data_IF_973263898921
#
_entry.id   IF_973263898921
#
_cell.length_a   1.000
_cell.length_b   1.000
_cell.length_c   1.000
_cell.angle_alpha   90.00
_cell.angle_beta   90.00
_cell.angle_gamma   90.00
#
_symmetry.space_group_name_H-M   'P 1'
#
loop_
_entity.id
_entity.type
_entity.pdbx_description
1 polymer ?
#
# COMPACT_ATOMS: atom_id res chain seq x y z
N UNK A 1 -2.91 -22.55 5.10
CA UNK A 1 -2.61 -21.27 5.90
C UNK A 1 -1.57 -21.62 6.87
N UNK A 2 -0.28 -20.96 7.23
CA UNK A 2 0.26 -20.90 8.33
C UNK A 2 0.52 -19.96 9.42
N UNK A 3 0.66 -20.54 10.33
CA UNK A 3 0.68 -19.09 11.64
C UNK A 3 1.26 -18.52 11.58
N UNK A 4 1.32 -17.61 12.14
CA UNK A 4 2.22 -16.11 11.77
C UNK A 4 1.58 -15.40 13.59
N UNK A 5 2.86 -15.48 14.58
CA UNK A 5 2.48 -15.05 16.07
C UNK A 5 3.60 -13.39 15.52
N UNK A 6 3.00 -12.47 16.20
CA UNK A 6 3.36 -11.12 15.79
C UNK A 6 3.23 -10.43 17.49
N UNK A 7 4.10 -9.97 18.06
CA UNK A 7 4.36 -9.14 19.19
C UNK A 7 3.62 -7.36 18.63
N UNK A 8 3.06 -6.75 19.33
CA UNK A 8 2.06 -5.80 19.10
C UNK A 8 2.15 -4.90 20.50
N UNK A 9 3.06 -3.69 20.61
CA UNK A 9 1.95 -2.82 22.14
C UNK A 9 0.72 -2.82 21.89
N UNK A 10 0.50 -2.69 23.64
CA UNK A 10 -1.21 -2.56 23.56
C UNK A 10 -1.98 -1.66 22.60
N UNK A 11 -1.11 -0.57 22.33
CA UNK A 11 -1.77 1.04 21.50
C UNK A 11 -1.32 0.58 19.69
N UNK A 12 -0.92 -0.27 19.61
CA UNK A 12 -1.41 -0.20 18.06
C UNK A 12 -2.18 -1.95 17.70
N UNK A 13 -2.12 -2.44 18.69
CA UNK A 13 -3.36 -3.48 18.69
C UNK A 13 -4.64 -2.81 18.98
N UNK A 14 -4.56 -2.10 19.64
CA UNK A 14 -6.38 -0.84 19.63
C UNK A 14 -6.01 -0.25 18.48
N UNK A 15 -5.35 0.15 17.92
CA UNK A 15 -5.15 1.09 16.55
C UNK A 15 -5.32 0.28 15.48
N UNK A 16 -5.44 -1.43 15.35
CA UNK A 16 -5.63 -1.69 14.86
C UNK A 16 -6.92 -2.30 14.69
N UNK A 17 -7.15 -3.05 16.24
CA UNK A 17 -9.06 -3.07 15.94
C UNK A 17 -9.68 -2.25 15.39
N UNK A 18 -9.56 -0.92 16.37
CA UNK A 18 -10.22 0.38 15.55
C UNK A 18 -10.33 0.29 14.27
N UNK A 19 -9.04 0.48 13.40
CA UNK A 19 -9.21 0.04 11.67
C UNK A 19 -10.04 -0.76 11.17
N UNK A 20 -10.23 -2.33 11.91
CA UNK A 20 -10.54 -3.91 11.30
C UNK A 20 -12.15 -3.35 11.49
N UNK A 21 -12.74 -2.50 12.90
CA UNK A 21 -14.03 -2.29 12.89
C UNK A 21 -14.81 -1.68 12.25
N UNK A 22 -14.01 -0.64 11.90
CA UNK A 22 -14.38 0.62 11.03
C UNK A 22 -14.46 -0.24 9.50
N UNK A 23 -13.90 -1.21 8.64
CA UNK A 23 -14.45 -1.54 8.00
C UNK A 23 -15.21 -2.87 8.17
N UNK A 24 -15.78 -3.24 9.10
CA UNK A 24 -16.68 -4.49 9.44
C UNK A 24 -15.55 -5.85 9.00
N UNK A 25 -14.22 -5.97 9.86
CA UNK A 25 -13.49 -6.95 9.12
C UNK A 25 -12.79 -7.15 10.85
N UNK A 26 -11.83 -8.51 10.41
CA UNK A 26 -10.84 -8.99 11.53
C UNK A 26 -9.74 -8.56 11.41
N UNK A 27 -9.02 -7.81 12.91
CA UNK A 27 -7.61 -7.30 12.79
C UNK A 27 -6.71 -8.40 11.71
N UNK A 28 -7.16 -9.44 11.81
CA UNK A 28 -6.25 -11.12 10.92
C UNK A 28 -6.43 -10.39 9.60
N UNK A 29 -7.59 -10.00 8.94
CA UNK A 29 -7.89 -10.27 7.84
C UNK A 29 -7.60 -8.98 6.86
N UNK A 30 -7.97 -7.88 7.82
CA UNK A 30 -6.94 -6.61 7.37
C UNK A 30 -5.15 -6.78 7.49
N UNK A 31 -4.22 -7.41 8.65
CA UNK A 31 -3.53 -7.54 8.53
C UNK A 31 -3.05 -8.43 6.70
N UNK A 32 -3.48 -9.49 6.62
CA UNK A 32 -3.70 -10.62 5.70
C UNK A 32 -3.91 -9.70 4.24
N UNK A 33 -4.44 -8.81 4.43
CA UNK A 33 -5.15 -8.23 3.08
C UNK A 33 -3.95 -7.35 2.99
N UNK A 34 -3.01 -6.63 3.32
CA UNK A 34 -2.14 -5.61 3.90
C UNK A 34 -0.32 -6.17 3.69
N UNK A 35 -0.19 -7.63 4.04
CA UNK A 35 0.86 -8.46 3.93
C UNK A 35 0.53 -8.76 2.13
N UNK A 36 -0.58 -9.39 1.83
CA UNK A 36 -0.67 -9.97 0.36
C UNK A 36 -0.49 -8.03 -0.49
N UNK A 37 -0.89 -7.04 -0.23
CA UNK A 37 -0.75 -6.13 -0.89
C UNK A 37 0.61 -5.47 -1.19
N UNK A 38 1.44 -5.85 -0.14
CA UNK A 38 2.58 -5.66 -0.35
C UNK A 38 3.91 -6.63 -0.33
N UNK A 39 3.19 -8.22 -0.61
CA UNK A 39 4.07 -8.79 -1.20
C UNK A 39 3.57 -9.10 -2.86
N UNK A 40 2.21 -8.74 -3.29
CA UNK A 40 1.77 -8.48 -4.87
C UNK A 40 2.66 -7.91 -5.52
N UNK A 41 3.92 -8.21 -6.23
CA UNK A 41 4.42 -7.09 -7.01
C UNK A 41 3.33 -6.13 -7.90
N UNK A 42 4.08 -4.97 -7.34
CA UNK A 42 3.06 -3.44 -8.19
C UNK A 42 3.87 -3.65 -9.89
N UNK A 43 3.00 -4.18 -10.89
CA UNK A 43 3.90 -4.37 -11.84
C UNK A 43 4.54 -2.94 -12.23
N UNK A 44 5.82 -2.93 -12.96
CA UNK A 44 6.40 -2.16 -12.89
C UNK A 44 5.39 -0.36 -13.64
N UNK A 45 4.41 -0.97 -13.98
CA UNK A 45 3.71 0.00 -14.66
C UNK A 45 3.39 1.50 -14.01
N UNK A 46 2.91 1.59 -13.36
CA UNK A 46 2.75 2.55 -12.38
C UNK A 46 4.05 3.14 -12.21
N UNK A 47 5.13 2.66 -11.89
CA UNK A 47 6.74 3.80 -12.14
C UNK A 47 6.52 4.01 -12.99
N UNK A 48 6.62 3.53 -14.57
CA UNK A 48 7.25 3.63 -15.65
C UNK A 48 6.05 4.33 -16.15
N UNK A 49 4.95 4.60 -16.11
CA UNK A 49 4.03 5.47 -16.88
C UNK A 49 3.86 7.00 -16.19
N UNK A 50 4.05 7.15 -14.53
CA UNK A 50 4.55 8.60 -13.77
C UNK A 50 5.63 8.32 -14.56
N UNK A 51 7.11 7.79 -15.11
CA UNK A 51 8.13 8.93 -15.57
C UNK A 51 7.48 9.13 -16.77
N UNK A 52 6.65 8.14 -17.68
CA UNK A 52 6.47 8.85 -18.89
C UNK A 52 6.13 9.80 -19.10
N UNK A 53 5.07 10.27 -18.08
CA UNK A 53 4.06 11.31 -17.66
C UNK A 53 4.87 12.67 -17.70
N UNK A 54 5.48 12.09 -16.76
CA UNK A 54 6.71 13.62 -16.03
C UNK A 54 8.05 13.98 -17.04
N UNK A 55 7.93 12.70 -17.81
CA UNK A 55 9.24 13.20 -19.15
C UNK A 55 8.90 14.06 -19.83
N UNK A 56 7.39 13.38 -20.72
CA UNK A 56 6.74 14.10 -21.61
C UNK A 56 6.06 15.57 -21.31
N UNK A 57 5.81 16.06 -20.06
CA UNK A 57 5.55 17.19 -19.40
C UNK A 57 7.24 18.21 -19.52
N UNK A 58 7.91 17.72 -18.66
CA UNK A 58 9.15 18.02 -19.08
C UNK A 58 9.71 18.99 -19.88
N UNK A 59 9.65 17.31 -21.38
CA UNK A 59 9.65 17.91 -22.84
C UNK A 59 8.80 19.01 -23.25
N UNK A 60 7.56 19.24 -22.84
CA UNK A 60 6.84 19.84 -23.65
C UNK A 60 7.08 21.42 -22.86
N UNK A 61 7.43 21.53 -21.51
CA UNK A 61 7.86 23.09 -20.91
C UNK A 61 9.20 23.64 -21.84
N UNK A 62 9.68 22.69 -21.72
CA UNK A 62 11.08 23.02 -22.44
C UNK A 62 10.95 23.55 -24.12
N UNK A 63 10.09 23.48 -24.81
CA UNK A 63 9.48 23.53 -25.92
C UNK A 63 8.80 25.05 -26.10
N UNK A 64 8.10 25.60 -25.21
CA UNK A 64 7.41 26.55 -24.62
C UNK A 64 8.13 27.75 -23.95
N UNK A 65 9.57 27.17 -23.96
CA UNK A 65 10.59 28.34 -23.62
C UNK A 65 11.08 29.12 -24.46
#
# INVERSE_FOLDING_TARGET
MTPLTINLSEDKLHQLQKIAQEKGITPEELLQTKINEWLTPTPDDFNQVANYVLTKNAQLYNRLA
#
